data_IF_366767737222
#
_entry.id   IF_366767737222
#
_cell.length_a   1.000
_cell.length_b   1.000
_cell.length_c   1.000
_cell.angle_alpha   90.00
_cell.angle_beta   90.00
_cell.angle_gamma   90.00
#
_symmetry.space_group_name_H-M   'P 1'
#
loop_
_entity.id
_entity.type
_entity.pdbx_description
1 polymer ?
#
# COMPACT_ATOMS: atom_id res chain seq x y z
N UNK A 1 -17.31 -9.75 0.17
CA UNK A 1 -15.82 -9.93 0.43
C UNK A 1 -15.13 -10.46 -0.80
N UNK A 2 -14.05 -9.35 -1.24
CA UNK A 2 -13.08 -10.13 -2.51
C UNK A 2 -12.55 -11.21 -1.86
N UNK A 3 -12.68 -12.53 -2.77
CA UNK A 3 -11.91 -13.51 -1.85
C UNK A 3 -10.22 -13.24 -2.59
N UNK A 4 -9.72 -12.41 -2.01
CA UNK A 4 -8.13 -12.50 -2.16
C UNK A 4 -7.08 -14.18 -2.26
N UNK A 5 -7.50 -14.28 -3.32
CA UNK A 5 -6.69 -15.61 -3.38
C UNK A 5 -5.39 -15.66 -3.27
N UNK A 6 -4.49 -16.22 -1.69
CA UNK A 6 -3.63 -16.06 -1.56
C UNK A 6 -2.45 -17.09 -2.33
N UNK A 7 -1.88 -16.59 -3.36
CA UNK A 7 -1.55 -17.50 -4.25
C UNK A 7 -0.32 -18.26 -3.73
N UNK A 8 0.12 -18.03 -2.67
CA UNK A 8 1.20 -18.61 -1.34
C UNK A 8 1.02 -19.21 -0.15
N UNK A 9 -0.76 -20.19 0.07
CA UNK A 9 -0.90 -20.82 0.72
C UNK A 9 0.07 -22.08 1.01
N UNK A 10 0.61 -23.01 0.61
CA UNK A 10 1.77 -23.43 0.99
C UNK A 10 2.56 -23.19 2.09
N UNK A 11 3.25 -21.18 1.24
CA UNK A 11 4.13 -21.12 2.28
C UNK A 11 3.58 -20.60 3.80
N UNK A 12 2.45 -20.18 3.59
CA UNK A 12 1.76 -19.68 4.88
C UNK A 12 1.81 -21.01 5.57
N UNK A 13 1.61 -22.33 5.30
CA UNK A 13 1.19 -23.34 5.92
C UNK A 13 2.45 -23.65 6.41
N UNK A 14 3.61 -23.54 5.63
CA UNK A 14 5.28 -23.92 6.36
C UNK A 14 5.47 -23.27 7.06
N UNK A 15 5.36 -21.92 6.91
CA UNK A 15 5.37 -20.47 8.03
C UNK A 15 4.72 -20.82 9.37
N UNK A 16 3.06 -21.21 9.34
CA UNK A 16 2.78 -21.45 10.79
C UNK A 16 3.52 -22.56 11.38
N UNK A 17 3.43 -23.39 10.76
CA UNK A 17 4.39 -25.15 11.65
C UNK A 17 5.16 -24.85 12.00
N UNK A 18 6.28 -24.41 11.45
CA UNK A 18 7.42 -23.21 11.59
C UNK A 18 7.49 -22.19 12.91
N UNK A 19 6.92 -21.82 12.54
CA UNK A 19 6.44 -21.01 14.18
C UNK A 19 5.81 -21.42 15.39
N UNK A 20 5.12 -22.36 15.39
CA UNK A 20 4.02 -23.60 15.68
C UNK A 20 5.37 -24.24 16.97
N UNK A 21 6.14 -24.75 15.71
CA UNK A 21 7.23 -25.52 16.48
C UNK A 21 8.14 -25.12 17.48
N UNK A 22 8.28 -23.70 17.34
CA UNK A 22 9.22 -22.77 17.85
C UNK A 22 8.72 -22.21 18.97
N UNK A 23 7.48 -21.72 19.22
CA UNK A 23 6.94 -21.58 20.53
C UNK A 23 6.62 -22.14 21.12
N UNK A 24 5.87 -23.90 20.70
CA UNK A 24 5.11 -24.77 21.43
C UNK A 24 3.76 -24.43 21.87
N UNK A 25 3.28 -23.49 20.93
CA UNK A 25 2.14 -22.88 20.96
C UNK A 25 1.24 -23.06 19.42
N UNK A 26 -0.20 -24.00 19.72
CA UNK A 26 -0.57 -23.73 17.89
C UNK A 26 -1.26 -22.74 17.55
N UNK A 27 -0.42 -21.72 16.67
CA UNK A 27 -1.62 -20.52 16.03
C UNK A 27 -1.98 -21.02 14.82
N UNK A 28 -3.16 -19.89 14.78
CA UNK A 28 -4.23 -20.09 13.43
C UNK A 28 -3.34 -19.39 12.12
N UNK A 29 -3.88 -19.55 11.13
CA UNK A 29 -3.00 -18.72 9.78
C UNK A 29 -3.86 -17.20 10.14
N UNK A 30 -4.89 -16.84 10.33
CA UNK A 30 -5.18 -15.36 10.98
C UNK A 30 -4.09 -14.75 12.12
N UNK A 31 -3.95 -15.22 12.51
CA UNK A 31 -3.34 -14.69 13.95
C UNK A 31 -1.81 -14.28 13.26
N UNK A 32 -1.54 -15.58 12.70
CA UNK A 32 0.14 -14.84 12.40
C UNK A 32 0.04 -13.82 10.82
N UNK A 33 -1.27 -13.79 9.97
CA UNK A 33 -1.04 -12.57 9.02
C UNK A 33 -1.32 -11.26 10.43
N UNK A 34 -2.18 -11.40 11.29
CA UNK A 34 -2.43 -10.05 12.01
C UNK A 34 -0.79 -9.60 13.09
N UNK A 35 -0.42 -10.84 13.02
CA UNK A 35 0.69 -10.37 13.94
C UNK A 35 2.40 -9.75 12.67
N UNK A 36 2.00 -10.30 11.62
CA UNK A 36 2.66 -9.80 10.36
C UNK A 36 2.45 -8.40 10.19
N UNK A 37 0.95 -7.96 10.34
CA UNK A 37 0.59 -6.53 9.53
C UNK A 37 0.98 -5.85 10.69
N UNK A 38 0.93 -6.16 11.88
CA UNK A 38 1.15 -5.35 13.65
C UNK A 38 2.74 -4.88 13.22
N UNK A 39 3.62 -6.23 13.19
CA UNK A 39 5.50 -6.14 12.79
C UNK A 39 5.34 -5.31 11.83
N UNK A 40 4.86 -5.61 10.27
CA UNK A 40 5.86 -5.02 9.12
C UNK A 40 4.83 -3.44 9.57
N UNK A 41 4.10 -2.94 10.42
CA UNK A 41 3.55 -1.57 10.20
C UNK A 41 4.35 -0.77 11.20
N UNK A 42 5.15 -1.42 12.22
CA UNK A 42 6.55 -0.95 12.85
C UNK A 42 7.53 -0.70 11.99
N UNK A 43 7.81 -1.44 11.14
CA UNK A 43 9.25 -1.77 10.29
C UNK A 43 8.43 -1.49 9.06
N UNK A 44 8.10 -0.01 8.87
CA UNK A 44 7.55 0.12 7.45
C UNK A 44 8.60 0.81 6.43
N UNK A 45 9.35 0.78 6.87
CA UNK A 45 10.61 1.29 6.05
C UNK A 45 11.71 -0.02 5.18
N UNK A 46 11.66 -1.35 6.12
CA UNK A 46 11.81 -2.69 5.46
C UNK A 46 10.97 -3.30 4.72
N UNK A 47 9.50 -2.72 4.99
CA UNK A 47 8.42 -3.64 4.23
C UNK A 47 8.27 -2.63 3.01
N UNK A 48 9.02 -1.58 2.82
CA UNK A 48 9.31 -0.67 1.35
C UNK A 48 10.29 -1.06 0.74
N UNK A 49 11.18 -1.20 1.32
CA UNK A 49 12.55 -1.53 1.00
C UNK A 49 12.28 -3.00 0.18
N UNK A 50 11.56 -3.93 0.96
CA UNK A 50 11.27 -5.55 0.08
C UNK A 50 10.37 -5.58 -1.16
N UNK A 51 9.72 -4.27 -0.99
CA UNK A 51 8.63 -3.86 -2.47
C UNK A 51 9.49 -3.44 -3.07
N UNK A 52 10.31 -1.95 -2.91
CA UNK A 52 11.09 -1.78 -3.93
C UNK A 52 11.79 -2.36 -5.05
N UNK A 53 12.32 -3.51 -4.13
CA UNK A 53 13.01 -4.24 -5.46
C UNK A 53 12.30 -4.70 -6.64
N UNK A 54 10.75 -5.05 -6.50
CA UNK A 54 10.37 -4.96 -7.54
C UNK A 54 9.83 -3.64 -8.18
N UNK A 55 10.08 -2.39 -8.46
CA UNK A 55 9.59 -1.12 -8.60
C UNK A 55 10.31 0.05 -7.94
N UNK A 56 11.11 0.48 -8.48
CA UNK A 56 11.48 1.56 -7.97
C UNK A 56 11.06 2.55 -9.13
N UNK A 57 9.82 3.58 -8.61
CA UNK A 57 9.42 4.38 -9.94
C UNK A 57 10.66 5.60 -9.72
N UNK A 58 10.58 5.70 -10.62
CA UNK A 58 12.02 6.77 -11.23
C UNK A 58 11.85 7.89 -10.96
N UNK A 59 12.91 8.54 -10.54
CA UNK A 59 13.08 10.09 -10.16
C UNK A 59 12.38 10.91 -11.42
N UNK A 60 11.94 10.53 -12.19
CA UNK A 60 11.11 11.17 -13.14
C UNK A 60 9.51 10.65 -12.98
N UNK A 61 9.45 9.91 -12.88
CA UNK A 61 7.73 9.53 -12.26
C UNK A 61 7.41 10.37 -11.05
N UNK A 62 8.22 10.65 -10.13
CA UNK A 62 8.58 11.31 -9.16
C UNK A 62 7.75 12.92 -9.07
N UNK A 63 8.29 13.41 -10.00
CA UNK A 63 8.58 14.43 -10.41
C UNK A 63 7.31 14.75 -10.90
N UNK A 64 6.83 14.03 -12.27
CA UNK A 64 5.77 14.16 -12.77
C UNK A 64 4.25 13.94 -11.73
N UNK A 65 4.53 13.41 -11.38
CA UNK A 65 3.27 13.01 -9.90
C UNK A 65 3.10 14.36 -9.00
N UNK A 66 4.21 15.20 -8.66
CA UNK A 66 4.44 16.16 -7.93
C UNK A 66 4.22 17.82 -8.93
N UNK A 67 4.28 17.72 -9.93
CA UNK A 67 3.96 18.52 -11.05
C UNK A 67 2.24 18.56 -10.89
N UNK A 68 1.81 16.98 -11.33
CA UNK A 68 0.58 17.12 -11.82
C UNK A 68 -0.49 17.97 -10.27
N UNK A 69 -0.22 18.09 -9.02
CA UNK A 69 -0.38 18.18 -7.51
C UNK A 69 -0.71 19.60 -7.61
N UNK A 70 0.78 19.90 -8.40
CA UNK A 70 0.24 21.47 -8.31
C UNK A 70 -0.13 22.46 -9.27
N UNK A 71 -0.65 21.64 -10.50
CA UNK A 71 -1.29 22.37 -11.57
C UNK A 71 -2.85 22.63 -10.84
N UNK A 72 -3.01 22.33 -9.44
CA UNK A 72 -4.16 22.45 -8.70
C UNK A 72 -3.84 24.08 -8.71
N UNK A 73 -3.19 24.62 -8.82
CA UNK A 73 -3.30 26.58 -8.44
C UNK A 73 -4.02 26.76 -9.70
N UNK A 74 -5.52 26.52 -9.84
CA UNK A 74 -6.29 27.51 -10.55
C UNK A 74 -6.64 28.85 -9.96
N UNK A 75 -6.32 29.67 -10.50
CA UNK A 75 -6.44 31.02 -9.88
C UNK A 75 -8.08 31.35 -10.47
N UNK A 76 -9.26 31.22 -10.18
CA UNK A 76 -10.40 31.48 -10.40
C UNK A 76 -10.09 33.03 -10.41
N UNK A 77 -10.44 33.70 -11.84
CA UNK A 77 -10.47 35.21 -12.25
C UNK A 77 -12.12 35.45 -12.61
N UNK A 78 -12.98 34.96 -11.64
CA UNK A 78 -14.38 35.04 -11.64
C UNK A 78 -14.82 34.42 -10.50
N UNK A 79 -16.47 34.30 -10.18
CA UNK A 79 -17.13 33.70 -9.47
C UNK A 79 -17.43 32.77 -10.01
N UNK A 80 -17.38 31.65 -9.17
CA UNK A 80 -17.51 29.92 -9.23
C UNK A 80 -18.94 29.68 -10.55
N UNK A 81 -19.59 30.35 -10.65
CA UNK A 81 -20.97 30.61 -12.06
C UNK A 81 -20.33 30.61 -13.22
N UNK A 82 -19.58 31.59 -13.61
CA UNK A 82 -19.19 32.04 -14.40
C UNK A 82 -17.92 30.83 -15.11
N UNK A 83 -16.98 30.64 -14.53
CA UNK A 83 -16.12 29.14 -14.87
C UNK A 83 -16.50 28.16 -15.08
N UNK A 84 -17.46 27.71 -14.17
CA UNK A 84 -18.56 26.59 -14.72
C UNK A 84 -19.77 26.06 -15.70
N UNK A 85 -20.21 27.33 -15.95
CA UNK A 85 -21.76 27.64 -16.88
C UNK A 85 -20.96 28.04 -18.35
N UNK A 86 -20.13 29.09 -18.10
CA UNK A 86 -19.70 29.96 -19.36
C UNK A 86 -21.01 31.27 -19.25
N UNK A 87 -20.13 32.48 -20.02
CA UNK A 87 -20.83 33.55 -20.06
C UNK A 87 -22.27 33.08 -21.13
N UNK A 88 -23.36 33.76 -20.57
CA UNK A 88 -24.71 33.24 -21.48
C UNK A 88 -25.30 34.41 -21.82
#
# INVERSE_FOLDING_TARGET
MSIVKLTKKEDLDQLVAKITLKIGKKITQQEILDVIIKFSAKNIDDLVNFLQNNHQISEKRVKEILTLVTDENYETKGTIDEDIYGSH
#
